data_IF_494020123383
#
_entry.id   IF_494020123383
#
_cell.length_a   1.000
_cell.length_b   1.000
_cell.length_c   1.000
_cell.angle_alpha   90.00
_cell.angle_beta   90.00
_cell.angle_gamma   90.00
#
_symmetry.space_group_name_H-M   'P 1'
#
loop_
_entity.id
_entity.type
_entity.pdbx_description
1 polymer ?
#
# COMPACT_ATOMS: atom_id res chain seq x y z
N UNK A 1 -20.68 -6.80 -8.54
CA UNK A 1 -20.05 -7.79 -8.91
C UNK A 1 -18.61 -7.87 -8.88
N UNK A 2 -18.33 -9.53 -8.67
CA UNK A 2 -16.74 -9.03 -8.15
C UNK A 2 -15.70 -9.55 -9.63
N UNK A 3 -14.65 -9.22 -9.69
CA UNK A 3 -13.73 -9.72 -10.91
C UNK A 3 -13.24 -10.86 -10.38
N UNK A 4 -12.79 -11.40 -11.51
CA UNK A 4 -11.96 -12.88 -11.50
C UNK A 4 -11.60 -12.56 -12.72
N UNK A 5 -9.89 -13.42 -12.59
CA UNK A 5 -8.83 -13.46 -13.29
C UNK A 5 -8.88 -15.25 -14.12
N UNK A 6 -8.43 -15.03 -15.41
CA UNK A 6 -7.94 -16.05 -16.12
C UNK A 6 -7.18 -16.53 -16.26
N UNK A 7 -6.32 -17.58 -16.80
CA UNK A 7 -4.86 -17.76 -17.49
C UNK A 7 -5.33 -19.12 -18.59
N UNK A 8 -4.96 -18.89 -19.86
CA UNK A 8 -4.44 -20.05 -20.35
C UNK A 8 -3.25 -20.43 -20.58
N UNK A 9 -3.02 -21.77 -21.51
CA UNK A 9 -2.06 -22.54 -21.32
C UNK A 9 -0.69 -21.95 -21.89
N UNK A 10 -1.19 -20.73 -22.92
CA UNK A 10 -0.21 -20.10 -23.80
C UNK A 10 -0.12 -18.78 -22.65
N UNK A 11 -0.01 -18.50 -21.39
CA UNK A 11 -0.02 -17.58 -20.58
C UNK A 11 -0.54 -16.55 -20.66
N UNK A 12 -1.49 -15.86 -21.88
CA UNK A 12 -2.32 -14.64 -21.86
C UNK A 12 -3.32 -14.80 -20.69
N UNK A 13 -3.37 -13.68 -20.18
CA UNK A 13 -4.43 -13.27 -18.36
C UNK A 13 -5.06 -12.08 -19.10
N UNK A 14 -6.48 -11.96 -18.29
CA UNK A 14 -7.68 -11.40 -18.25
C UNK A 14 -8.47 -11.57 -17.26
N UNK A 15 -9.30 -10.33 -17.04
CA UNK A 15 -10.24 -10.68 -16.01
C UNK A 15 -11.39 -10.00 -16.22
N UNK A 16 -12.41 -10.70 -15.88
CA UNK A 16 -13.81 -11.37 -16.25
C UNK A 16 -14.95 -10.92 -15.15
N UNK A 17 -15.80 -10.06 -15.10
CA UNK A 17 -16.91 -9.92 -13.65
C UNK A 17 -17.79 -11.22 -14.17
N UNK A 18 -17.92 -11.66 -12.97
CA UNK A 18 -19.19 -12.83 -13.08
C UNK A 18 -19.54 -12.46 -11.15
N UNK A 19 -20.98 -13.52 -11.31
CA UNK A 19 -21.44 -12.96 -10.18
C UNK A 19 -21.10 -14.23 -9.12
N UNK A 20 -20.95 -14.20 -7.88
CA UNK A 20 -20.37 -15.37 -7.21
C UNK A 20 -21.09 -16.49 -6.99
N UNK A 21 -21.77 -16.85 -8.10
CA UNK A 21 -22.79 -17.98 -7.84
C UNK A 21 -23.10 -18.43 -9.32
N UNK A 22 -22.56 -17.62 -10.39
CA UNK A 22 -22.35 -17.83 -11.86
C UNK A 22 -20.89 -17.83 -12.16
N UNK A 23 -19.56 -17.94 -11.29
CA UNK A 23 -18.29 -17.76 -12.03
C UNK A 23 -17.59 -19.30 -12.18
N UNK A 24 -17.61 -19.44 -13.69
CA UNK A 24 -16.98 -20.67 -14.56
C UNK A 24 -16.03 -21.22 -13.97
N UNK A 25 -15.24 -22.12 -14.04
CA UNK A 25 -14.13 -22.71 -13.96
C UNK A 25 -13.32 -22.70 -15.09
N UNK A 26 -13.59 -22.45 -16.07
CA UNK A 26 -12.67 -22.16 -17.63
C UNK A 26 -14.26 -20.98 -18.74
N UNK A 27 -13.14 -20.47 -19.25
CA UNK A 27 -13.67 -19.31 -20.01
C UNK A 27 -13.00 -19.59 -21.09
N UNK A 28 -13.33 -18.44 -22.55
CA UNK A 28 -12.35 -18.82 -23.69
C UNK A 28 -11.65 -17.51 -23.47
N UNK A 29 -9.81 -17.41 -23.85
CA UNK A 29 -9.50 -16.65 -23.95
C UNK A 29 -9.35 -15.29 -25.06
N UNK A 30 -9.85 -14.12 -24.56
CA UNK A 30 -9.77 -12.81 -25.45
C UNK A 30 -8.46 -12.78 -26.17
N UNK A 31 -7.63 -13.42 -25.76
CA UNK A 31 -6.41 -13.14 -26.48
C UNK A 31 -6.12 -13.94 -28.05
N UNK A 32 -6.29 -15.30 -27.45
CA UNK A 32 -5.66 -16.27 -28.43
C UNK A 32 -7.23 -17.12 -28.13
N UNK A 33 -8.21 -17.11 -27.81
CA UNK A 33 -9.25 -18.22 -28.36
C UNK A 33 -9.49 -19.30 -27.61
N UNK A 34 -8.38 -19.99 -27.09
CA UNK A 34 -8.26 -21.06 -26.20
C UNK A 34 -8.66 -21.32 -24.51
N UNK A 35 -8.78 -21.74 -24.10
CA UNK A 35 -9.34 -22.25 -22.58
C UNK A 35 -8.30 -21.96 -21.83
N UNK A 36 -9.14 -20.78 -21.17
CA UNK A 36 -8.64 -19.85 -19.89
C UNK A 36 -9.39 -20.80 -19.02
N UNK A 37 -8.27 -20.83 -17.53
CA UNK A 37 -8.70 -21.70 -16.56
C UNK A 37 -8.40 -20.60 -15.43
N UNK A 38 -9.38 -20.31 -14.31
CA UNK A 38 -9.70 -19.33 -13.32
C UNK A 38 -8.57 -19.40 -12.73
N UNK A 39 -7.94 -18.30 -12.79
CA UNK A 39 -6.63 -18.23 -12.08
C UNK A 39 -6.67 -17.55 -10.12
N UNK A 40 -6.63 -18.40 -9.04
CA UNK A 40 -6.69 -18.04 -7.98
C UNK A 40 -5.11 -16.58 -8.32
N UNK A 41 -5.52 -15.62 -8.34
CA UNK A 41 -4.78 -14.29 -8.51
C UNK A 41 -4.35 -14.24 -6.84
N UNK A 42 -3.59 -13.13 -6.51
CA UNK A 42 -2.94 -13.14 -5.14
C UNK A 42 -3.97 -11.35 -5.08
N UNK A 43 -4.88 -11.13 -4.83
CA UNK A 43 -5.42 -9.68 -5.09
C UNK A 43 -5.28 -8.71 -3.90
N UNK A 44 -4.75 -7.91 -3.93
CA UNK A 44 -3.88 -7.07 -3.09
C UNK A 44 -2.09 -7.37 -2.60
N UNK A 45 -1.54 -8.34 -2.85
CA UNK A 45 -0.75 -8.97 -2.46
C UNK A 45 0.55 -7.84 -2.56
N UNK A 46 0.29 -6.80 -3.94
CA UNK A 46 1.12 -5.72 -3.69
C UNK A 46 0.76 -4.68 -2.37
N UNK A 47 -0.55 -4.65 -2.06
CA UNK A 47 -0.76 -3.82 -1.26
C UNK A 47 -0.02 -3.66 0.31
N UNK A 48 0.35 -5.06 0.74
CA UNK A 48 0.98 -5.40 1.71
C UNK A 48 2.07 -4.70 1.54
N UNK A 49 3.12 -4.21 0.53
CA UNK A 49 4.20 -3.28 0.24
C UNK A 49 4.29 -1.96 0.49
N UNK A 50 3.03 -1.44 0.98
CA UNK A 50 2.71 -0.33 0.83
C UNK A 50 2.84 0.20 2.09
N UNK A 51 3.47 1.85 2.13
CA UNK A 51 3.46 2.73 3.41
C UNK A 51 1.96 2.77 4.41
N UNK A 52 1.40 2.28 3.44
CA UNK A 52 -0.23 2.36 4.24
C UNK A 52 -0.46 1.23 5.33
N UNK A 53 -0.67 -0.23 4.50
CA UNK A 53 -0.36 -0.93 5.00
C UNK A 53 0.41 -1.43 6.40
N UNK A 54 2.14 -0.95 6.11
CA UNK A 54 2.93 -1.10 7.39
C UNK A 54 2.44 -0.11 7.92
N UNK A 55 1.92 0.81 8.38
CA UNK A 55 1.57 1.52 9.49
C UNK A 55 0.34 0.91 9.93
N UNK A 56 -0.68 0.52 9.47
CA UNK A 56 -1.65 -0.10 10.42
C UNK A 56 -1.28 -1.77 10.58
N UNK A 57 -0.37 -2.13 10.31
CA UNK A 57 0.10 -3.70 10.52
C UNK A 57 1.60 -2.77 11.64
N UNK A 58 1.91 -1.95 11.51
CA UNK A 58 2.76 -1.70 12.84
C UNK A 58 1.73 -1.00 14.10
N UNK A 59 0.34 -0.53 13.67
CA UNK A 59 0.24 0.00 14.97
C UNK A 59 -0.73 -1.23 15.67
N UNK A 60 -1.12 -2.31 14.95
CA UNK A 60 -1.58 -3.77 15.26
C UNK A 60 -1.05 -4.33 15.86
N UNK A 61 0.15 -4.34 15.99
CA UNK A 61 1.14 -5.38 17.32
C UNK A 61 1.99 -4.16 18.12
N UNK A 62 1.71 -2.60 17.85
CA UNK A 62 2.35 -2.32 19.09
C UNK A 62 1.47 -2.88 20.45
N UNK A 63 0.47 -2.81 20.36
CA UNK A 63 -0.26 -3.42 21.27
C UNK A 63 0.64 -4.79 22.31
N UNK A 64 1.19 -5.86 21.56
CA UNK A 64 1.79 -6.73 22.48
C UNK A 64 3.02 -6.73 21.64
N UNK A 65 3.47 -5.96 20.79
CA UNK A 65 5.00 -5.92 20.39
C UNK A 65 5.47 -4.29 19.53
N UNK A 66 5.68 -3.86 21.10
CA UNK A 66 5.97 -2.51 21.00
C UNK A 66 7.69 -2.34 20.45
N UNK A 67 7.73 -1.54 19.89
CA UNK A 67 9.04 -1.62 19.06
C UNK A 67 9.93 -0.59 20.60
N UNK A 68 11.17 -1.20 21.20
CA UNK A 68 11.98 -0.48 21.83
C UNK A 68 12.74 0.27 20.96
N UNK A 69 13.01 1.81 21.71
CA UNK A 69 13.68 2.39 21.15
C UNK A 69 15.21 2.76 22.36
N UNK A 70 16.00 2.60 21.74
CA UNK A 70 17.31 2.65 22.65
C UNK A 70 17.61 4.02 22.68
N UNK A 71 17.26 5.06 21.36
CA UNK A 71 17.43 6.29 20.93
C UNK A 71 16.57 7.26 20.74
N UNK A 72 16.09 8.37 21.20
CA UNK A 72 14.87 8.97 20.40
C UNK A 72 14.99 8.81 18.75
N UNK A 73 14.00 8.72 18.08
CA UNK A 73 13.57 9.12 16.93
C UNK A 73 14.49 10.43 16.08
N UNK A 74 15.78 10.49 15.66
CA UNK A 74 16.30 11.42 14.93
C UNK A 74 15.47 12.64 14.54
N UNK A 75 15.56 13.61 15.25
CA UNK A 75 14.33 14.61 14.79
C UNK A 75 14.78 14.89 13.32
N UNK A 76 13.92 14.54 12.36
CA UNK A 76 14.21 14.09 11.18
C UNK A 76 14.02 15.70 10.48
N UNK A 77 14.95 16.03 9.97
CA UNK A 77 16.27 16.96 9.41
C UNK A 77 15.03 18.40 9.91
N UNK A 78 15.17 18.52 11.31
CA UNK A 78 14.84 19.64 12.23
C UNK A 78 15.16 21.41 11.53
N UNK A 79 14.50 21.36 10.12
CA UNK A 79 14.51 22.49 9.86
C UNK A 79 15.46 23.48 10.88
N UNK A 80 16.85 24.11 10.39
CA UNK A 80 17.27 25.34 10.94
C UNK A 80 15.67 26.21 11.39
N UNK A 81 15.95 26.97 12.77
CA UNK A 81 15.03 27.46 13.32
C UNK A 81 15.26 28.90 12.28
N UNK A 82 14.32 29.36 11.81
CA UNK A 82 14.35 30.61 10.64
C UNK A 82 14.64 31.56 11.76
N UNK A 83 16.45 31.81 12.07
CA UNK A 83 17.03 33.55 12.59
C UNK A 83 16.16 34.36 11.29
N UNK A 84 15.17 35.16 12.47
CA UNK A 84 14.88 36.97 11.41
C UNK A 84 16.01 38.00 11.57
N UNK A 85 16.53 38.46 10.86
CA UNK A 85 17.72 39.68 11.16
C UNK A 85 16.60 41.17 11.46
N UNK A 86 15.89 40.86 11.39
CA UNK A 86 14.96 42.17 11.99
C UNK A 86 15.58 43.22 13.07
N UNK A 87 15.60 44.39 12.39
CA UNK A 87 16.18 45.27 13.37
C UNK A 87 15.64 45.42 14.64
N UNK A 88 13.65 45.79 14.16
CA UNK A 88 13.22 45.72 15.61
C UNK A 88 13.16 44.99 16.63
N UNK A 89 13.61 43.33 16.45
CA UNK A 89 14.04 42.79 17.69
C UNK A 89 14.71 43.60 18.33
N UNK A 90 15.75 44.28 18.60
CA UNK A 90 16.61 45.49 19.10
C UNK A 90 15.89 45.91 20.83
N UNK A 91 14.58 45.78 20.14
CA UNK A 91 13.44 46.86 21.06
C UNK A 91 12.94 46.17 21.90
N UNK A 92 12.65 44.71 21.83
CA UNK A 92 11.62 43.70 22.86
C UNK A 92 12.48 43.91 23.96
N UNK A 93 11.80 43.82 25.15
CA UNK A 93 12.24 43.41 26.70
C UNK A 93 13.20 42.06 26.58
N UNK A 94 14.14 42.22 27.17
CA UNK A 94 15.28 41.12 27.57
C UNK A 94 14.93 40.95 29.26
N UNK A 95 14.66 39.72 29.35
CA UNK A 95 14.47 39.04 30.50
C UNK A 95 15.92 38.79 31.22
#
# INVERSE_FOLDING_TARGET
>A
MPSYSFQCSEGCRFDAMFTMSEVPETAECRACGGVARRAITAPHLSAAGTSAFQLVDHAARSAHEPAVVDRLPGSGSRAPQRVTRNPLHAKLPRA
#
